data_IF_394347881446
#
_entry.id   IF_394347881446
#
_cell.length_a   1.000
_cell.length_b   1.000
_cell.length_c   1.000
_cell.angle_alpha   90.00
_cell.angle_beta   90.00
_cell.angle_gamma   90.00
#
_symmetry.space_group_name_H-M   'P 1'
#
loop_
_entity.id
_entity.type
_entity.pdbx_description
1 polymer ?
#
# COMPACT_ATOMS: atom_id res chain seq x y z
N UNK A 1 53.57 -34.18 -27.15
CA UNK A 1 53.36 -35.41 -27.09
C UNK A 1 51.77 -35.50 -26.78
N UNK A 2 50.85 -36.12 -27.49
CA UNK A 2 49.72 -36.98 -27.44
C UNK A 2 48.63 -36.21 -26.41
N UNK A 3 47.50 -36.04 -27.27
CA UNK A 3 46.52 -36.46 -28.13
C UNK A 3 44.88 -37.87 -27.21
N UNK A 4 44.50 -36.32 -26.90
CA UNK A 4 42.70 -37.21 -27.07
C UNK A 4 42.29 -38.32 -26.40
N UNK A 5 40.93 -38.38 -26.93
CA UNK A 5 39.94 -38.67 -25.51
C UNK A 5 39.22 -39.50 -25.14
N UNK A 6 37.93 -39.54 -24.09
CA UNK A 6 36.80 -39.59 -24.06
C UNK A 6 35.19 -39.25 -24.71
N UNK A 7 35.14 -39.19 -25.57
CA UNK A 7 33.67 -39.28 -26.27
C UNK A 7 33.15 -40.38 -25.75
N UNK A 8 32.26 -40.26 -25.37
CA UNK A 8 30.73 -41.36 -25.35
C UNK A 8 29.24 -40.67 -25.09
N UNK A 9 29.13 -39.67 -26.12
CA UNK A 9 27.88 -40.11 -26.81
C UNK A 9 26.88 -39.74 -26.12
N UNK A 10 25.99 -39.09 -27.00
CA UNK A 10 24.09 -38.51 -26.70
C UNK A 10 23.63 -39.59 -26.66
N UNK A 11 22.35 -39.03 -26.53
CA UNK A 11 20.88 -39.29 -26.89
C UNK A 11 19.97 -40.18 -25.51
N UNK A 12 18.59 -39.78 -24.72
CA UNK A 12 18.02 -39.14 -25.51
C UNK A 12 17.15 -38.75 -24.47
N UNK A 13 15.69 -38.06 -24.74
CA UNK A 13 14.75 -38.31 -24.10
C UNK A 13 14.33 -37.10 -23.09
N UNK A 14 14.29 -35.68 -23.11
CA UNK A 14 13.01 -35.11 -22.70
C UNK A 14 11.93 -35.93 -21.84
N UNK A 15 11.83 -35.54 -21.38
CA UNK A 15 10.06 -35.50 -20.64
C UNK A 15 9.85 -34.31 -19.22
N UNK A 16 9.85 -33.00 -19.95
CA UNK A 16 10.05 -32.22 -18.58
C UNK A 16 7.86 -32.29 -18.50
N UNK A 17 7.91 -32.17 -17.07
CA UNK A 17 6.11 -32.43 -16.91
C UNK A 17 5.27 -31.43 -17.40
N UNK A 18 4.70 -32.08 -17.73
CA UNK A 18 3.63 -30.94 -18.49
C UNK A 18 2.53 -30.70 -16.87
N UNK A 19 3.00 -29.72 -16.03
CA UNK A 19 2.16 -29.60 -15.23
C UNK A 19 1.90 -27.85 -15.27
N UNK A 20 1.12 -27.19 -16.26
CA UNK A 20 -0.20 -26.42 -15.99
C UNK A 20 0.67 -24.86 -16.02
N UNK A 21 1.58 -24.54 -17.14
CA UNK A 21 1.93 -22.97 -17.33
C UNK A 21 0.82 -22.12 -17.37
N UNK A 22 0.20 -21.42 -16.11
CA UNK A 22 -0.40 -20.07 -16.66
C UNK A 22 0.45 -19.24 -17.59
N UNK A 23 0.12 -19.64 -18.63
CA UNK A 23 0.30 -18.66 -19.18
C UNK A 23 -1.15 -18.20 -19.87
N UNK A 24 -1.22 -16.81 -18.69
CA UNK A 24 -2.27 -15.70 -18.98
C UNK A 24 -1.45 -14.65 -19.49
N UNK A 25 -0.65 -14.42 -20.63
CA UNK A 25 -1.33 -13.74 -21.56
C UNK A 25 -1.35 -12.47 -21.22
N UNK A 26 0.04 -11.66 -21.91
CA UNK A 26 0.36 -10.34 -22.23
C UNK A 26 -0.56 -8.87 -21.67
N UNK A 27 0.36 -8.72 -20.86
CA UNK A 27 -0.17 -7.03 -20.44
C UNK A 27 0.51 -6.55 -20.74
N UNK A 28 0.96 -6.21 -22.38
CA UNK A 28 1.10 -4.99 -23.05
C UNK A 28 0.40 -3.73 -22.27
N UNK A 29 2.00 -2.71 -21.53
CA UNK A 29 2.05 -1.89 -21.25
C UNK A 29 1.20 -0.74 -21.24
N UNK A 30 -0.01 -0.87 -20.94
CA UNK A 30 -1.26 -0.02 -20.53
C UNK A 30 -0.68 0.96 -18.72
N UNK A 31 0.79 1.32 -18.74
CA UNK A 31 1.14 2.33 -17.60
C UNK A 31 0.41 3.66 -18.25
N UNK A 32 0.04 4.31 -17.11
CA UNK A 32 -0.61 5.25 -17.19
C UNK A 32 0.63 6.73 -16.63
N UNK A 33 1.06 7.72 -17.52
CA UNK A 33 1.84 8.54 -17.01
C UNK A 33 1.02 9.25 -15.62
N UNK A 34 1.97 9.48 -14.41
CA UNK A 34 1.41 10.87 -13.58
C UNK A 34 2.70 11.69 -12.86
N UNK A 35 2.03 12.81 -12.87
CA UNK A 35 3.37 13.50 -12.08
C UNK A 35 2.84 13.41 -10.56
N UNK A 36 3.79 13.88 -9.50
CA UNK A 36 4.18 13.88 -8.19
C UNK A 36 5.11 15.04 -8.24
N UNK A 37 5.16 16.03 -7.31
CA UNK A 37 5.71 17.28 -7.65
C UNK A 37 6.99 17.56 -8.63
N UNK A 38 6.11 17.44 -9.90
CA UNK A 38 6.77 17.69 -11.35
C UNK A 38 7.96 16.78 -11.36
N UNK A 39 8.00 15.26 -10.82
CA UNK A 39 8.39 14.00 -11.23
C UNK A 39 7.35 13.09 -11.74
N UNK A 40 7.43 12.72 -13.41
CA UNK A 40 6.79 11.81 -13.76
C UNK A 40 7.25 10.39 -13.04
N UNK A 41 5.34 9.35 -12.82
CA UNK A 41 5.93 7.97 -12.77
C UNK A 41 5.06 7.25 -13.40
N UNK A 42 5.50 6.26 -14.08
CA UNK A 42 4.40 5.08 -14.91
C UNK A 42 3.99 4.36 -13.40
N UNK A 43 2.59 4.32 -13.10
CA UNK A 43 1.89 3.41 -13.21
C UNK A 43 1.00 2.34 -13.37
N UNK A 44 0.75 1.36 -12.69
CA UNK A 44 -0.42 0.22 -13.50
C UNK A 44 -1.99 1.06 -13.21
N UNK A 45 -2.45 0.69 -13.74
CA UNK A 45 -3.98 1.30 -13.84
C UNK A 45 -5.13 0.54 -12.75
N UNK A 46 -5.49 1.13 -12.06
CA UNK A 46 -5.62 0.96 -10.48
C UNK A 46 -4.71 1.40 -8.96
N UNK A 47 -3.68 1.87 -9.42
CA UNK A 47 -2.98 2.13 -8.16
C UNK A 47 -3.34 3.27 -7.46
N UNK A 48 -3.01 3.52 -6.39
CA UNK A 48 -4.04 4.81 -6.12
C UNK A 48 -3.06 5.62 -5.56
N UNK A 49 -3.39 7.17 -5.42
CA UNK A 49 -2.19 8.25 -5.35
C UNK A 49 -1.56 7.93 -3.97
N UNK A 50 -1.68 7.76 -3.31
CA UNK A 50 -0.85 7.04 -2.16
C UNK A 50 0.60 6.19 -2.62
N UNK A 51 0.31 5.33 -3.07
CA UNK A 51 1.10 4.08 -3.97
C UNK A 51 1.97 4.96 -4.85
N UNK A 52 1.17 5.74 -5.63
CA UNK A 52 2.10 6.68 -6.72
C UNK A 52 3.52 7.01 -6.44
N UNK A 53 2.70 7.93 -5.40
CA UNK A 53 3.37 8.69 -3.83
C UNK A 53 4.81 8.25 -3.73
N UNK A 54 4.50 7.06 -3.40
CA UNK A 54 5.30 6.07 -2.68
C UNK A 54 6.35 5.47 -3.98
N UNK A 55 5.98 5.43 -4.77
CA UNK A 55 7.30 5.04 -5.86
C UNK A 55 8.53 6.06 -6.12
N UNK A 56 7.56 7.39 -5.92
CA UNK A 56 9.28 8.33 -6.04
C UNK A 56 9.94 8.90 -4.36
N UNK A 57 9.61 7.72 -3.77
CA UNK A 57 9.74 7.96 -2.37
C UNK A 57 9.14 9.24 -1.35
N UNK A 58 7.93 9.54 -1.67
CA UNK A 58 6.70 10.64 -1.35
C UNK A 58 6.19 10.17 -0.46
N UNK A 59 6.15 10.04 1.30
CA UNK A 59 5.08 9.24 2.30
C UNK A 59 4.03 9.87 2.98
N UNK A 60 3.01 9.80 2.35
CA UNK A 60 2.00 10.83 2.60
C UNK A 60 1.04 10.44 4.01
N UNK A 61 1.54 10.69 5.00
CA UNK A 61 0.76 10.47 6.64
C UNK A 61 -0.70 9.24 6.35
N UNK A 62 -0.90 8.38 7.26
CA UNK A 62 -1.78 7.80 6.67
C UNK A 62 -2.07 6.72 8.37
N UNK A 63 -3.43 7.16 8.65
CA UNK A 63 -4.11 6.94 9.77
C UNK A 63 -5.03 4.93 9.36
N UNK A 64 -5.70 5.28 8.72
CA UNK A 64 -6.99 4.20 8.17
C UNK A 64 -5.97 3.53 7.03
N UNK A 65 -5.39 3.93 5.88
CA UNK A 65 -4.95 2.97 5.00
C UNK A 65 -4.06 1.64 5.89
N UNK A 66 -3.96 0.95 5.13
CA UNK A 66 -2.83 -0.17 5.47
C UNK A 66 -2.66 -1.06 3.90
N UNK A 67 -2.29 -1.27 3.56
CA UNK A 67 -1.58 -2.48 2.39
C UNK A 67 -2.41 -3.38 2.39
N UNK A 68 -1.99 -3.91 3.57
CA UNK A 68 -2.72 -5.44 3.62
C UNK A 68 -4.27 -5.45 3.85
N UNK A 69 -4.86 -4.46 4.27
CA UNK A 69 -6.21 -4.36 4.17
C UNK A 69 -7.35 -3.33 3.58
N UNK A 70 -8.20 -3.91 3.04
CA UNK A 70 -9.22 -2.61 2.29
C UNK A 70 -8.90 -1.26 2.80
N UNK A 71 -9.40 -0.56 1.15
CA UNK A 71 -9.11 1.02 1.61
C UNK A 71 -10.45 1.37 2.22
N UNK A 72 -10.00 2.58 3.54
CA UNK A 72 -11.16 2.97 3.97
C UNK A 72 -10.42 4.28 4.15
N UNK A 73 -11.52 5.44 4.08
CA UNK A 73 -11.56 6.96 4.08
C UNK A 73 -12.22 8.13 5.14
N UNK A 74 -11.98 7.20 6.51
CA UNK A 74 -11.96 7.66 7.62
C UNK A 74 -11.43 8.59 8.61
N UNK A 75 -10.15 8.59 8.28
CA UNK A 75 -9.28 9.73 8.79
C UNK A 75 -8.75 10.95 8.22
N UNK A 76 -8.99 11.04 6.96
CA UNK A 76 -8.86 11.83 5.92
C UNK A 76 -7.37 12.56 5.93
N UNK A 77 -6.51 11.82 7.06
CA UNK A 77 -5.32 12.09 6.85
C UNK A 77 -4.42 12.48 5.43
N UNK A 78 -4.58 11.64 4.43
CA UNK A 78 -3.87 11.88 3.20
C UNK A 78 -4.23 12.56 2.00
N UNK A 79 -4.96 13.52 2.71
CA UNK A 79 -5.34 14.83 1.40
C UNK A 79 -4.50 15.17 0.78
N UNK A 80 -4.86 15.17 -0.42
CA UNK A 80 -3.30 15.87 -1.24
C UNK A 80 -3.93 17.10 -2.30
N UNK A 81 -3.06 18.01 -3.00
CA UNK A 81 -4.25 18.71 -3.72
C UNK A 81 -3.62 18.00 -5.32
N UNK A 82 -4.33 18.48 -6.24
CA UNK A 82 -4.71 17.63 -7.61
C UNK A 82 -4.29 19.21 -8.46
N UNK A 83 -3.68 19.60 -9.11
CA UNK A 83 -3.78 20.33 -10.04
C UNK A 83 -5.12 21.31 -11.21
N UNK A 84 -5.88 20.41 -11.27
CA UNK A 84 -7.02 20.81 -11.40
C UNK A 84 -8.54 20.37 -10.40
N UNK A 85 -8.29 20.14 -9.38
CA UNK A 85 -9.18 19.90 -8.30
C UNK A 85 -9.54 21.33 -7.25
N UNK A 86 -10.55 21.40 -7.00
CA UNK A 86 -10.51 23.11 -5.92
C UNK A 86 -9.53 22.39 -4.28
N UNK A 87 -9.35 23.61 -4.70
CA UNK A 87 -7.50 23.89 -3.84
C UNK A 87 -8.26 23.73 -2.22
N UNK A 88 -7.75 22.79 -1.98
CA UNK A 88 -8.31 22.84 0.02
C UNK A 88 -7.52 23.30 0.61
N UNK A 89 -7.50 24.41 1.40
CA UNK A 89 -6.53 25.06 2.37
C UNK A 89 -6.15 23.91 3.22
N UNK A 90 -5.33 22.76 2.71
CA UNK A 90 -3.96 22.12 4.11
C UNK A 90 -3.20 22.07 3.79
N UNK A 91 -2.05 23.00 4.04
CA UNK A 91 -0.68 22.96 3.96
C UNK A 91 -0.14 22.31 4.96
N UNK A 92 0.41 20.98 5.03
CA UNK A 92 1.66 20.48 5.17
C UNK A 92 1.60 19.68 6.85
N UNK A 93 0.55 19.25 7.53
CA UNK A 93 0.67 18.38 8.38
C UNK A 93 0.58 19.19 9.82
N UNK A 94 -0.58 18.60 10.77
CA UNK A 94 -1.16 19.14 11.91
C UNK A 94 -0.65 20.40 12.40
N UNK A 95 -1.09 21.56 13.09
CA UNK A 95 -0.61 22.97 13.95
C UNK A 95 0.24 22.29 14.93
N UNK A 96 1.13 23.07 15.14
CA UNK A 96 1.88 23.32 16.07
C UNK A 96 1.34 23.22 17.70
N UNK A 97 -0.11 23.80 17.95
CA UNK A 97 -0.66 24.11 18.78
C UNK A 97 -1.99 23.66 18.58
N UNK A 98 -2.62 23.19 20.18
CA UNK A 98 -4.07 22.87 19.96
C UNK A 98 -5.19 24.32 20.39
N UNK A 99 -6.29 24.33 19.38
CA UNK A 99 -7.14 25.90 19.73
C UNK A 99 -8.09 24.87 20.54
N UNK A 100 -8.24 23.77 21.07
CA UNK A 100 -9.34 23.13 21.52
C UNK A 100 -9.35 23.44 23.26
N UNK A 101 -10.02 24.23 23.69
CA UNK A 101 -10.07 24.45 25.11
C UNK A 101 -10.97 23.81 25.84
N UNK A 102 -11.52 23.11 25.55
CA UNK A 102 -12.53 22.43 26.22
C UNK A 102 -12.25 20.97 26.74
N UNK A 103 -13.38 19.97 27.39
CA UNK A 103 -12.95 18.93 27.90
C UNK A 103 -12.92 17.85 26.92
N UNK A 104 -12.02 16.94 27.11
CA UNK A 104 -11.98 15.96 25.81
C UNK A 104 -13.04 14.56 26.27
N UNK A 105 -13.38 14.22 25.33
CA UNK A 105 -14.12 12.78 25.40
C UNK A 105 -13.15 11.99 26.01
N UNK A 106 -13.82 10.96 27.33
CA UNK A 106 -13.01 10.37 27.46
C UNK A 106 -14.65 8.65 27.31
N UNK A 107 -13.33 7.44 27.03
CA UNK A 107 -14.44 6.34 26.62
C UNK A 107 -13.68 5.28 27.72
N UNK A 108 -14.81 4.76 27.99
CA UNK A 108 -14.48 3.60 29.11
C UNK A 108 -13.73 2.34 28.24
N UNK A 109 -12.82 1.48 29.07
CA UNK A 109 -12.30 0.64 28.33
C UNK A 109 -13.07 -0.42 28.05
N UNK A 110 -12.44 -1.52 27.04
CA UNK A 110 -13.17 -2.39 26.99
C UNK A 110 -12.45 -3.81 26.98
N UNK A 111 -13.17 -4.74 27.56
CA UNK A 111 -12.34 -5.93 28.17
C UNK A 111 -12.63 -6.80 26.62
N UNK A 112 -11.56 -7.04 26.02
CA UNK A 112 -11.62 -7.76 24.41
C UNK A 112 -10.84 -9.08 24.60
N UNK A 113 -10.40 -8.86 25.89
CA UNK A 113 -9.52 -10.39 26.11
C UNK A 113 -7.97 -10.24 26.82
N UNK A 114 -7.45 -11.23 27.11
CA UNK A 114 -6.04 -11.10 28.27
C UNK A 114 -4.96 -10.70 27.69
N UNK A 115 -5.14 -10.74 25.71
CA UNK A 115 -3.83 -10.58 25.03
C UNK A 115 -3.81 -8.75 24.69
N UNK A 116 -4.69 -8.28 24.42
CA UNK A 116 -4.95 -6.55 23.49
C UNK A 116 -5.84 -5.93 24.63
N UNK A 117 -4.71 -5.12 25.53
CA UNK A 117 -5.30 -4.19 26.53
C UNK A 117 -6.01 -2.88 25.79
N UNK A 118 -7.04 -2.87 25.91
CA UNK A 118 -7.40 -1.48 24.84
C UNK A 118 -7.47 -0.44 26.22
N UNK A 119 -7.19 0.51 25.38
CA UNK A 119 -7.51 2.18 26.14
C UNK A 119 -8.17 3.23 25.08
N UNK A 120 -9.54 2.94 25.35
CA UNK A 120 -10.32 3.37 24.31
C UNK A 120 -10.95 5.20 23.56
N UNK A 121 -10.11 5.63 24.84
CA UNK A 121 -9.69 7.00 25.05
C UNK A 121 -8.88 7.59 24.05
N UNK A 122 -7.71 6.53 23.88
CA UNK A 122 -7.03 6.82 22.77
C UNK A 122 -7.13 6.49 21.42
N UNK A 123 -8.49 5.51 20.88
CA UNK A 123 -8.50 5.33 19.56
C UNK A 123 -9.12 6.75 18.95
N UNK A 124 -8.88 6.75 17.59
CA UNK A 124 -9.13 7.97 16.86
C UNK A 124 -10.13 7.35 15.65
N UNK A 125 -10.70 5.80 16.01
CA UNK A 125 -11.88 5.25 15.39
C UNK A 125 -11.44 5.49 14.05
N UNK A 126 -10.34 4.98 13.28
CA UNK A 126 -10.00 4.42 12.01
C UNK A 126 -10.26 3.53 11.33
N UNK A 127 -11.37 3.05 12.22
CA UNK A 127 -11.64 1.33 11.96
C UNK A 127 -10.81 0.08 11.43
N UNK A 128 -8.95 0.21 11.47
CA UNK A 128 -8.39 -0.36 11.02
C UNK A 128 -8.63 -1.64 11.78
N UNK A 129 -8.74 -1.96 13.23
CA UNK A 129 -8.82 -2.82 14.10
C UNK A 129 -10.21 -3.65 13.51
N UNK A 130 -11.66 -3.12 12.76
CA UNK A 130 -12.69 -3.76 12.76
C UNK A 130 -12.25 -4.44 11.40
N UNK A 131 -11.31 -3.91 10.85
CA UNK A 131 -11.19 -4.55 9.36
C UNK A 131 -10.58 -5.82 9.32
N UNK A 132 -9.12 -5.46 9.76
CA UNK A 132 -8.39 -6.21 10.37
C UNK A 132 -8.79 -7.97 11.03
N UNK A 133 -10.04 -7.33 11.99
CA UNK A 133 -10.82 -8.69 12.26
C UNK A 133 -11.79 -9.46 11.00
N UNK A 134 -12.40 -8.76 10.52
CA UNK A 134 -13.37 -8.99 9.48
C UNK A 134 -12.64 -9.59 8.27
N UNK A 135 -11.55 -8.91 7.67
CA UNK A 135 -10.77 -9.69 6.44
C UNK A 135 -9.61 -10.57 6.31
#
# INVERSE_FOLDING_TARGET
MLRIPIKRALIGLSNSPKGYVRTTGTAASNLIEVFVDGQSVMVEPGTTVLQACEKVGMQIPRFCYHERLSVAGNCRMCLVEIEKAPKDQSMMFGSDRSRFLEGKRAVEDKNIGPLVKTIMTRCIQCTRCIRFASE
#
